data_IF_890027956926
#
_entry.id   IF_890027956926
#
_cell.length_a   1.000
_cell.length_b   1.000
_cell.length_c   1.000
_cell.angle_alpha   90.00
_cell.angle_beta   90.00
_cell.angle_gamma   90.00
#
_symmetry.space_group_name_H-M   'P 1'
#
loop_
_entity.id
_entity.type
_entity.pdbx_description
1 polymer ?
#
# COMPACT_ATOMS: atom_id res chain seq x y z
N UNK A 1 -9.05 22.48 -4.63
CA UNK A 1 -8.69 21.92 -5.79
C UNK A 1 -7.99 20.11 -4.75
N UNK A 2 -7.91 19.29 -5.43
CA UNK A 2 -7.56 18.06 -5.08
C UNK A 2 -6.08 17.42 -5.43
N UNK A 3 -5.64 17.06 -5.09
CA UNK A 3 -4.18 16.25 -5.10
C UNK A 3 -4.18 15.39 -6.31
N UNK A 4 -5.29 14.40 -6.75
CA UNK A 4 -5.61 13.89 -7.52
C UNK A 4 -5.76 15.09 -8.95
N UNK A 5 -6.00 15.70 -8.92
CA UNK A 5 -6.48 16.86 -9.92
C UNK A 5 -5.07 17.79 -10.44
N UNK A 6 -4.35 18.31 -9.21
CA UNK A 6 -3.29 18.53 -9.63
C UNK A 6 -2.19 17.66 -10.11
N UNK A 7 -2.19 15.48 -9.47
CA UNK A 7 -1.23 14.99 -9.91
C UNK A 7 -1.35 14.71 -11.43
N UNK A 8 -2.96 14.55 -11.85
CA UNK A 8 -3.08 14.11 -13.47
C UNK A 8 -3.06 15.43 -14.24
N UNK A 9 -3.24 16.59 -14.19
CA UNK A 9 -2.99 17.82 -14.47
C UNK A 9 -1.56 17.88 -14.75
N UNK A 10 -0.73 17.41 -13.58
CA UNK A 10 0.69 17.63 -13.69
C UNK A 10 1.75 16.46 -14.62
N UNK A 11 0.80 15.41 -14.61
CA UNK A 11 0.80 14.39 -15.99
C UNK A 11 1.46 14.41 -17.34
N UNK A 12 0.64 15.81 -17.49
CA UNK A 12 0.60 16.90 -19.01
C UNK A 12 1.77 17.84 -18.66
N UNK A 13 2.15 18.16 -17.73
CA UNK A 13 3.74 19.07 -17.13
C UNK A 13 4.58 18.88 -17.10
N UNK A 14 5.63 18.96 -17.72
CA UNK A 14 7.09 17.80 -17.49
C UNK A 14 7.26 17.61 -15.81
N UNK A 15 7.66 19.55 -15.08
CA UNK A 15 7.67 19.83 -14.00
C UNK A 15 7.03 18.75 -12.77
N UNK A 16 5.29 18.82 -12.75
CA UNK A 16 4.88 18.90 -11.28
C UNK A 16 4.74 17.36 -10.99
N UNK A 17 4.53 16.25 -12.03
CA UNK A 17 4.79 14.89 -11.62
C UNK A 17 6.32 14.62 -11.39
N UNK A 18 7.34 15.27 -11.81
CA UNK A 18 8.46 15.09 -12.10
C UNK A 18 8.84 14.83 -10.91
N UNK A 19 8.47 15.79 -9.83
CA UNK A 19 8.98 16.21 -8.28
C UNK A 19 8.88 14.91 -7.17
N UNK A 20 7.40 14.70 -7.95
CA UNK A 20 6.82 13.31 -6.57
C UNK A 20 7.34 11.87 -7.12
N UNK A 21 7.53 12.03 -8.50
CA UNK A 21 8.14 10.40 -9.32
C UNK A 21 9.84 10.13 -9.51
N UNK A 22 10.65 11.51 -8.85
CA UNK A 22 11.82 11.81 -9.60
C UNK A 22 12.71 10.18 -9.16
N UNK A 23 12.16 9.92 -7.50
CA UNK A 23 13.47 8.73 -6.80
C UNK A 23 12.59 7.46 -6.94
N UNK A 24 11.47 7.41 -7.62
CA UNK A 24 10.66 5.52 -8.08
C UNK A 24 10.79 5.46 -9.27
N UNK A 25 10.89 4.05 -9.72
CA UNK A 25 10.83 3.33 -11.23
C UNK A 25 9.24 3.97 -11.04
N UNK A 26 8.77 4.12 -12.38
CA UNK A 26 7.73 4.77 -13.16
C UNK A 26 7.44 3.37 -14.24
N UNK A 27 6.61 2.27 -14.02
CA UNK A 27 6.42 1.46 -14.96
C UNK A 27 5.10 1.04 -15.73
N UNK A 28 5.15 0.43 -16.66
CA UNK A 28 3.99 0.13 -17.86
C UNK A 28 2.96 -0.72 -16.95
N UNK A 29 1.67 -1.00 -16.74
CA UNK A 29 0.93 -2.37 -16.07
C UNK A 29 1.59 -3.83 -16.91
N UNK A 30 1.87 -3.23 -18.44
CA UNK A 30 2.19 -4.72 -19.37
C UNK A 30 3.40 -5.58 -18.45
N UNK A 31 4.05 -4.86 -17.47
CA UNK A 31 5.22 -5.10 -17.31
C UNK A 31 5.38 -5.87 -15.78
N UNK A 32 3.47 -5.88 -15.24
CA UNK A 32 3.21 -6.41 -13.93
C UNK A 32 2.61 -8.02 -14.91
N UNK A 33 3.03 -8.98 -14.31
CA UNK A 33 2.35 -10.32 -14.52
C UNK A 33 1.96 -11.11 -13.64
N UNK A 34 1.86 -12.56 -13.33
CA UNK A 34 1.21 -13.26 -12.65
C UNK A 34 3.00 -13.92 -12.19
N UNK A 35 2.65 -15.26 -11.57
CA UNK A 35 3.71 -15.57 -11.27
C UNK A 35 3.60 -16.93 -11.47
N UNK A 36 4.55 -17.95 -12.28
CA UNK A 36 3.85 -19.23 -12.97
C UNK A 36 4.32 -20.42 -11.42
N UNK A 37 5.14 -20.10 -10.63
CA UNK A 37 5.03 -21.12 -9.72
C UNK A 37 4.01 -20.62 -8.24
N UNK A 38 3.63 -19.64 -8.24
CA UNK A 38 2.18 -19.74 -7.02
C UNK A 38 0.97 -19.23 -7.95
N UNK A 39 0.39 -19.33 -6.72
CA UNK A 39 -1.28 -18.95 -7.83
C UNK A 39 -1.54 -17.72 -6.93
N UNK A 40 -2.20 -16.56 -7.33
CA UNK A 40 -2.58 -15.50 -7.59
C UNK A 40 -3.01 -15.28 -6.09
N UNK A 41 -2.49 -14.32 -5.35
CA UNK A 41 -2.95 -13.82 -4.17
C UNK A 41 -3.77 -12.40 -4.05
N UNK A 42 -4.72 -12.21 -3.87
CA UNK A 42 -5.31 -10.85 -3.48
C UNK A 42 -6.45 -10.87 -2.26
N UNK A 43 -6.07 -9.96 -2.06
CA UNK A 43 -7.17 -9.50 -0.69
C UNK A 43 -7.12 -7.51 -0.28
N UNK A 44 -8.95 -7.73 -0.02
CA UNK A 44 -9.42 -6.23 0.35
C UNK A 44 -8.54 -5.84 1.71
N UNK A 45 -8.11 -4.16 1.41
CA UNK A 45 -7.46 -3.52 2.39
C UNK A 45 -8.72 -2.63 2.74
N UNK A 46 -9.97 -3.04 3.59
CA UNK A 46 -10.62 -2.04 3.13
C UNK A 46 -11.69 -2.09 2.22
N UNK A 47 -12.63 -1.26 2.01
CA UNK A 47 -14.08 -1.22 1.20
C UNK A 47 -13.34 -1.11 -0.50
N UNK A 48 -12.34 -0.17 -0.60
CA UNK A 48 -12.23 0.38 -1.47
C UNK A 48 -10.62 0.03 -2.65
N UNK A 49 -10.00 -0.84 -1.70
CA UNK A 49 -8.10 -0.91 -2.04
C UNK A 49 -8.62 -2.32 -1.88
N UNK A 50 -7.40 -2.76 -2.67
CA UNK A 50 -7.33 -4.36 -2.83
C UNK A 50 -5.74 -4.02 -3.23
N UNK A 51 -5.23 -5.36 -3.16
CA UNK A 51 -3.53 -5.94 -3.03
C UNK A 51 -3.15 -6.47 -3.77
N UNK A 52 -2.80 -6.92 -4.54
CA UNK A 52 -2.59 -8.00 -5.72
C UNK A 52 -0.91 -8.53 -5.69
N UNK A 53 -1.15 -9.92 -5.61
CA UNK A 53 0.70 -10.29 -5.85
C UNK A 53 1.08 -10.38 -7.27
N UNK A 54 2.20 -10.28 -7.37
CA UNK A 54 2.42 -10.09 -9.08
C UNK A 54 3.98 -10.06 -9.15
N UNK A 55 4.30 -10.26 -10.37
CA UNK A 55 5.86 -10.33 -10.37
C UNK A 55 6.40 -9.34 -11.23
N UNK A 56 6.94 -8.91 -11.08
CA UNK A 56 8.09 -7.68 -11.92
C UNK A 56 9.34 -8.46 -12.32
N UNK A 57 10.02 -8.39 -13.55
CA UNK A 57 10.87 -8.73 -13.82
C UNK A 57 11.88 -9.91 -13.01
N UNK A 58 11.12 -10.63 -11.99
CA UNK A 58 11.09 -11.86 -11.45
C UNK A 58 11.43 -11.69 -10.32
N UNK A 59 11.00 -10.42 -10.03
CA UNK A 59 10.74 -9.87 -8.41
C UNK A 59 9.35 -9.85 -7.94
N UNK A 60 8.91 -10.75 -6.64
CA UNK A 60 7.51 -11.05 -6.53
C UNK A 60 7.58 -9.63 -5.49
N UNK A 61 6.43 -8.78 -6.24
CA UNK A 61 5.91 -8.15 -5.98
C UNK A 61 4.26 -7.96 -4.88
N UNK A 62 4.04 -7.02 -4.53
CA UNK A 62 2.42 -6.66 -3.81
C UNK A 62 1.97 -5.36 -4.20
N UNK A 63 0.84 -5.56 -5.82
CA UNK A 63 0.66 -3.91 -6.01
C UNK A 63 -0.79 -3.76 -5.55
N UNK A 64 -0.82 -2.35 -4.88
CA UNK A 64 -1.94 -1.55 -4.11
C UNK A 64 -2.70 -0.73 -5.56
N UNK A 65 -4.08 -0.95 -5.24
CA UNK A 65 -4.68 -0.52 -6.46
C UNK A 65 -6.43 -0.56 -6.06
N UNK A 66 -7.07 0.31 -6.31
CA UNK A 66 -8.30 0.97 -6.12
C UNK A 66 -9.20 -0.19 -6.85
N UNK A 67 -10.07 -0.63 -5.93
CA UNK A 67 -11.26 -1.49 -6.40
C UNK A 67 -12.09 -0.75 -8.08
N UNK A 68 -12.33 -1.54 -8.96
CA UNK A 68 -13.31 -0.69 -10.28
C UNK A 68 -14.44 -0.89 -9.19
N UNK A 69 -15.20 -0.40 -8.56
CA UNK A 69 -16.50 -0.34 -8.36
C UNK A 69 -17.21 0.73 -8.95
N UNK A 70 -18.74 0.43 -9.47
CA UNK A 70 -19.52 1.25 -10.09
C UNK A 70 -19.76 2.47 -10.02
N UNK A 71 -19.64 3.48 -10.69
CA UNK A 71 -19.49 5.21 -10.70
C UNK A 71 -20.83 5.73 -9.83
N UNK A 72 -20.71 5.41 -8.72
CA UNK A 72 -21.63 5.87 -7.35
C UNK A 72 -20.79 6.94 -6.47
N UNK A 73 -20.31 7.83 -7.46
CA UNK A 73 -19.99 9.04 -6.48
C UNK A 73 -18.90 9.89 -5.50
N UNK A 74 -17.93 10.24 -5.74
CA UNK A 74 -17.17 11.30 -4.36
C UNK A 74 -15.95 10.55 -3.69
N UNK A 75 -16.54 9.18 -3.47
CA UNK A 75 -15.80 7.86 -2.46
C UNK A 75 -14.31 7.48 -3.46
N UNK A 76 -14.61 7.49 -4.89
CA UNK A 76 -13.41 7.01 -5.26
C UNK A 76 -12.61 8.29 -5.49
N UNK A 77 -12.85 9.37 -6.00
CA UNK A 77 -11.93 10.27 -6.34
C UNK A 77 -10.85 10.73 -4.71
N UNK A 78 -11.73 10.42 -3.69
CA UNK A 78 -10.76 11.01 -2.10
C UNK A 78 -10.36 10.11 -1.92
N UNK A 79 -10.41 7.96 -2.02
CA UNK A 79 -9.33 7.21 -2.02
C UNK A 79 -8.28 7.69 -2.99
N UNK A 80 -8.16 7.91 -4.35
CA UNK A 80 -7.02 8.16 -5.25
C UNK A 80 -6.78 9.36 -4.44
N UNK A 81 -7.06 10.56 -3.92
CA UNK A 81 -6.17 11.30 -3.42
C UNK A 81 -5.52 10.64 -2.35
N UNK A 82 -6.12 9.85 -1.46
CA UNK A 82 -5.55 9.03 -0.26
C UNK A 82 -4.26 8.32 -0.89
N UNK A 83 -4.33 7.79 -2.11
CA UNK A 83 -3.22 6.49 -2.83
C UNK A 83 -1.94 7.46 -3.17
N UNK A 84 -2.62 9.20 -3.46
CA UNK A 84 -1.13 9.79 -4.18
C UNK A 84 -0.40 10.64 -2.59
N UNK A 85 -1.14 10.66 -1.64
CA UNK A 85 -1.03 11.10 -0.63
C UNK A 85 0.30 10.08 0.01
N UNK A 86 -0.21 8.71 -0.05
CA UNK A 86 0.49 8.16 0.51
C UNK A 86 2.12 7.54 -0.37
N UNK A 87 1.99 7.55 -1.67
CA UNK A 87 2.48 7.63 -2.55
C UNK A 87 4.02 8.93 -2.08
N UNK A 88 3.55 10.06 -1.69
CA UNK A 88 3.96 10.83 -1.14
C UNK A 88 5.13 10.97 0.29
N UNK A 89 4.28 10.14 0.96
CA UNK A 89 5.13 10.03 2.34
C UNK A 89 6.05 8.69 2.00
N UNK A 90 5.31 7.58 1.48
CA UNK A 90 6.37 6.84 0.98
C UNK A 90 7.79 6.78 0.70
N UNK A 91 7.72 8.23 -0.05
CA UNK A 91 9.23 8.18 -1.19
C UNK A 91 9.70 9.03 -0.08
N UNK A 92 8.71 9.56 1.23
CA UNK A 92 10.09 10.26 1.76
C UNK A 92 10.88 9.64 3.51
N UNK A 93 9.67 8.63 3.89
CA UNK A 93 9.41 7.43 5.07
C UNK A 93 10.27 5.97 4.71
N UNK A 94 11.63 5.66 5.83
CA UNK A 94 12.04 4.53 5.82
C UNK A 94 12.19 3.95 6.94
N UNK A 95 11.11 2.91 7.04
CA UNK A 95 11.90 2.26 8.23
C UNK A 95 11.50 0.48 8.08
N UNK A 96 11.90 -0.78 9.52
CA UNK A 96 12.00 -1.81 9.05
C UNK A 96 10.37 -2.42 8.77
N UNK A 97 9.22 -1.66 9.91
CA UNK A 97 7.97 -1.99 9.93
C UNK A 97 7.36 -1.25 9.14
N UNK A 98 7.04 0.00 8.09
CA UNK A 98 6.95 0.29 7.53
C UNK A 98 6.95 -0.72 5.68
N UNK A 99 5.73 -0.33 5.13
CA UNK A 99 5.17 -1.50 3.71
C UNK A 99 6.35 -0.60 2.88
N UNK A 100 7.37 -1.15 2.35
CA UNK A 100 8.36 -0.64 1.28
C UNK A 100 7.84 -0.13 0.66
N UNK A 101 7.43 0.49 -0.44
CA UNK A 101 7.25 1.42 -2.26
C UNK A 101 8.45 1.32 -2.82
N UNK A 102 8.23 0.58 -3.82
CA UNK A 102 9.78 0.11 -4.77
C UNK A 102 9.44 0.81 -5.99
N UNK A 103 7.94 1.15 -6.69
CA UNK A 103 7.63 1.56 -7.69
C UNK A 103 6.20 1.88 -8.10
N UNK A 104 5.95 3.00 -9.19
CA UNK A 104 4.40 3.03 -9.39
C UNK A 104 3.80 2.85 -10.91
N UNK A 105 3.18 2.15 -10.67
CA UNK A 105 2.03 1.64 -11.86
C UNK A 105 1.65 2.21 -12.78
N UNK A 106 1.48 2.34 -14.12
CA UNK A 106 0.27 3.22 -14.60
C UNK A 106 0.52 2.79 -15.85
N UNK A 107 -1.36 3.16 -16.03
CA UNK A 107 -1.93 2.52 -17.20
C UNK A 107 -1.68 3.50 -18.33
N UNK A 108 -1.61 3.09 -19.97
CA UNK A 108 -1.40 3.60 -20.69
C UNK A 108 -2.07 5.08 -21.24
N UNK A 109 -3.21 4.92 -20.52
CA UNK A 109 -4.13 6.37 -20.55
C UNK A 109 -3.75 7.49 -19.49
N UNK A 110 -2.78 6.77 -18.31
CA UNK A 110 -2.01 7.50 -17.56
C UNK A 110 -3.27 7.69 -16.41
N UNK A 111 -4.41 7.52 -16.47
CA UNK A 111 -5.97 7.27 -15.62
C UNK A 111 -5.76 6.58 -14.66
N UNK A 112 -4.64 5.52 -14.56
CA UNK A 112 -4.74 4.43 -13.22
C UNK A 112 -3.58 4.34 -12.60
N UNK A 113 -3.03 4.87 -11.39
CA UNK A 113 -1.83 4.78 -10.77
C UNK A 113 -2.05 3.46 -9.93
N UNK A 114 -0.90 2.81 -9.92
CA UNK A 114 -0.85 1.91 -8.95
C UNK A 114 0.36 1.53 -7.97
N UNK A 115 0.57 1.59 -6.53
CA UNK A 115 1.37 1.08 -5.99
C UNK A 115 2.45 -0.23 -6.14
N UNK A 116 3.50 -0.04 -6.01
CA UNK A 116 4.22 -1.18 -6.15
C UNK A 116 5.07 -1.43 -4.94
N UNK A 117 4.62 -2.31 -4.22
CA UNK A 117 4.84 -2.46 -3.06
C UNK A 117 5.88 -3.93 -2.99
N UNK A 118 6.72 -3.97 -1.92
CA UNK A 118 7.76 -4.95 -1.02
C UNK A 118 6.78 -5.91 -1.35
N UNK A 119 7.33 -7.81 -1.39
CA UNK A 119 5.86 -8.80 -1.20
C UNK A 119 5.09 -8.84 0.17
N UNK A 120 3.81 -8.91 -0.24
CA UNK A 120 3.29 -9.25 1.35
C UNK A 120 3.18 -10.53 1.00
N UNK A 121 3.61 -11.99 1.86
CA UNK A 121 3.38 -13.18 1.76
C UNK A 121 1.92 -13.82 2.22
N UNK A 122 1.75 -12.99 3.52
CA UNK A 122 -0.07 -13.37 4.19
C UNK A 122 -0.95 -13.30 3.73
N UNK A 123 -1.26 -11.40 3.62
CA UNK A 123 -2.24 -10.30 4.07
C UNK A 123 -1.61 -9.81 4.56
N UNK A 124 -3.28 -8.62 4.72
CA UNK A 124 -3.74 -7.83 6.06
C UNK A 124 -4.08 -8.57 7.51
N UNK A 125 -3.90 -8.08 8.81
CA UNK A 125 -3.98 -8.68 9.56
C UNK A 125 -5.55 -9.27 10.06
N UNK A 126 -6.31 -7.71 8.96
CA UNK A 126 -7.81 -8.15 9.08
C UNK A 126 -8.05 -9.33 8.43
N UNK A 127 -7.21 -9.51 7.20
CA UNK A 127 -7.67 -11.15 6.00
C UNK A 127 -7.36 -12.31 7.07
N UNK A 128 -6.63 -12.52 8.14
CA UNK A 128 -6.07 -13.21 9.03
C UNK A 128 -6.55 -13.72 10.09
N UNK A 129 -7.19 -12.57 10.87
CA UNK A 129 -8.54 -12.79 11.88
C UNK A 129 -9.29 -12.74 11.57
N UNK A 130 -10.07 -12.58 10.58
CA UNK A 130 -11.45 -12.76 10.18
C UNK A 130 -12.02 -13.31 8.70
N UNK A 131 -10.75 -13.53 7.90
CA UNK A 131 -11.52 -14.46 6.47
C UNK A 131 -10.53 -15.89 6.46
N UNK A 132 -9.73 -15.95 7.08
CA UNK A 132 -8.68 -16.97 7.29
C UNK A 132 -8.42 -17.75 8.32
N UNK A 133 -9.16 -17.17 9.07
CA UNK A 133 -8.96 -17.79 10.88
C UNK A 133 -9.08 -19.29 11.22
N UNK A 134 -9.90 -19.77 10.18
CA UNK A 134 -9.75 -21.82 10.22
C UNK A 134 -8.26 -22.02 9.68
N UNK A 135 -7.53 -21.48 8.72
CA UNK A 135 -5.86 -21.61 8.24
C UNK A 135 -5.39 -21.55 9.00
N UNK A 136 -5.44 -20.70 10.05
CA UNK A 136 -4.75 -19.79 11.25
C UNK A 136 -5.29 -20.12 12.34
N UNK A 137 -5.78 -21.70 13.29
CA UNK A 137 -6.83 -21.87 13.96
C UNK A 137 -5.70 -20.99 15.69
N UNK A 138 -4.72 -21.11 15.47
CA UNK A 138 -3.45 -20.35 16.75
C UNK A 138 -2.74 -20.14 16.21
N UNK A 139 -3.14 -18.07 16.12
CA UNK A 139 -2.20 -17.22 16.52
C UNK A 139 -1.64 -17.10 17.65
N UNK A 140 -0.45 -18.07 17.78
CA UNK A 140 0.31 -17.88 18.85
C UNK A 140 0.34 -16.15 19.39
N UNK A 141 -0.01 -16.41 21.41
CA UNK A 141 0.23 -15.52 22.18
C UNK A 141 1.84 -14.50 21.46
N UNK A 142 2.63 -15.35 21.04
CA UNK A 142 4.24 -14.39 21.31
C UNK A 142 4.13 -14.02 19.35
N UNK A 143 3.85 -14.68 18.64
CA UNK A 143 3.30 -14.32 17.20
C UNK A 143 2.31 -12.64 17.33
N UNK A 144 1.27 -12.52 17.95
CA UNK A 144 0.35 -11.12 18.49
C UNK A 144 1.33 -10.21 18.97
N UNK A 145 2.29 -10.83 20.01
CA UNK A 145 2.98 -9.87 21.03
C UNK A 145 4.03 -8.98 20.22
N UNK A 146 4.29 -9.86 18.90
CA UNK A 146 5.95 -9.53 17.83
C UNK A 146 5.03 -8.21 17.35
N UNK A 147 3.84 -8.82 16.44
CA UNK A 147 2.69 -7.85 15.56
C UNK A 147 2.47 -6.46 16.53
N UNK A 148 2.32 -6.65 17.38
CA UNK A 148 1.96 -5.15 18.21
C UNK A 148 3.49 -4.72 18.36
N UNK A 149 4.39 -5.35 19.04
CA UNK A 149 6.09 -4.39 19.37
C UNK A 149 6.14 -3.91 17.87
N UNK A 150 5.99 -4.70 16.81
CA UNK A 150 6.31 -3.92 15.39
C UNK A 150 5.90 -2.58 15.40
N UNK A 151 4.24 -2.53 15.11
CA UNK A 151 3.48 -1.46 15.34
C UNK A 151 3.72 -0.71 15.74
N UNK A 152 4.11 -0.88 17.01
CA UNK A 152 4.38 0.32 18.15
C UNK A 152 6.12 1.23 17.73
N UNK A 153 6.85 0.23 17.35
CA UNK A 153 8.27 0.60 16.97
C UNK A 153 7.97 1.63 15.26
N UNK A 154 6.99 1.08 14.86
CA UNK A 154 6.96 1.90 14.02
C UNK A 154 6.20 2.87 13.84
N UNK A 155 4.73 3.29 14.56
CA UNK A 155 4.44 4.39 15.27
C UNK A 155 5.28 5.45 15.86
N UNK A 156 5.89 4.82 16.56
CA UNK A 156 7.40 5.86 17.58
C UNK A 156 8.05 6.41 16.64
N UNK A 157 8.65 5.56 15.54
CA UNK A 157 9.46 6.42 13.94
C UNK A 157 8.51 7.37 13.63
N UNK A 158 7.38 7.41 13.28
CA UNK A 158 6.04 8.14 12.96
C UNK A 158 6.10 9.34 13.63
N UNK A 159 5.82 9.33 14.83
CA UNK A 159 5.90 10.67 16.04
C UNK A 159 6.64 11.08 16.57
N UNK A 160 8.38 10.52 16.29
CA UNK A 160 9.69 10.94 16.03
C UNK A 160 9.90 12.18 14.81
N UNK A 161 9.23 12.11 14.24
CA UNK A 161 9.20 12.66 12.84
C UNK A 161 8.01 14.14 12.85
N UNK A 162 6.99 13.80 13.92
CA UNK A 162 5.62 15.10 14.28
C UNK A 162 4.65 14.29 13.10
N UNK A 163 4.48 12.94 13.10
CA UNK A 163 3.51 12.66 12.17
C UNK A 163 2.88 11.97 12.73
N UNK A 164 1.37 11.78 12.74
CA UNK A 164 0.35 10.98 13.28
C UNK A 164 -0.62 10.53 12.15
N UNK A 165 -0.40 8.90 12.17
CA UNK A 165 -1.55 8.30 11.56
C UNK A 165 -2.88 7.71 12.31
N UNK A 166 -3.67 8.68 11.43
CA UNK A 166 -4.81 8.75 11.97
C UNK A 166 -5.66 7.39 11.61
N UNK A 167 -5.53 6.71 10.95
CA UNK A 167 -6.42 5.12 10.70
C UNK A 167 -5.64 4.09 10.81
N UNK A 168 -5.17 4.14 11.88
CA UNK A 168 -4.48 2.63 12.55
C UNK A 168 -5.72 1.99 12.72
N UNK A 169 -5.56 0.66 11.91
CA UNK A 169 -6.76 -0.65 11.58
C UNK A 169 -5.53 -2.23 11.55
N UNK A 170 -6.53 -3.18 11.52
CA UNK A 170 -6.40 -4.44 10.89
C UNK A 170 -5.81 -4.51 9.58
N UNK A 171 -6.72 -3.53 8.80
CA UNK A 171 -6.06 -3.50 7.62
C UNK A 171 -5.30 -2.92 6.89
N UNK A 172 -4.69 -1.79 8.00
CA UNK A 172 -3.24 -1.45 7.92
C UNK A 172 -2.29 -2.08 7.87
N UNK A 173 -2.19 -2.93 8.94
CA UNK A 173 -1.19 -3.71 9.06
C UNK A 173 -0.88 -4.83 8.63
N UNK A 174 -0.35 -4.78 7.72
CA UNK A 174 0.27 -5.91 6.30
C UNK A 174 1.21 -7.54 7.13
N UNK A 175 1.58 -8.23 7.10
CA UNK A 175 1.93 -9.49 7.18
C UNK A 175 2.66 -10.06 6.09
N UNK A 176 4.11 -9.42 6.29
CA UNK A 176 4.96 -9.76 4.81
C UNK A 176 5.38 -11.16 5.02
N UNK A 177 5.89 -11.53 6.25
CA UNK A 177 6.43 -13.34 6.63
C UNK A 177 5.31 -13.41 7.93
N UNK A 178 5.90 -14.37 8.34
CA UNK A 178 5.15 -15.12 9.32
C UNK A 178 5.85 -14.24 11.17
N UNK A 179 4.70 -13.49 11.48
CA UNK A 179 5.62 -12.94 12.28
C UNK A 179 6.72 -11.52 12.26
N UNK A 180 6.21 -10.93 10.75
CA UNK A 180 6.70 -9.80 10.37
C UNK A 180 5.56 -8.95 9.89
N UNK A 181 5.35 -7.88 10.61
CA UNK A 181 4.36 -6.87 10.30
C UNK A 181 4.55 -5.67 9.82
N UNK A 182 3.93 -4.85 8.67
CA UNK A 182 4.20 -3.66 8.14
C UNK A 182 3.29 -2.78 8.41
N UNK A 183 2.83 -1.78 8.37
CA UNK A 183 2.24 -1.03 8.61
C UNK A 183 2.26 -0.05 6.99
N UNK A 184 1.16 0.04 6.34
CA UNK A 184 0.37 0.88 4.87
C UNK A 184 -0.40 1.64 5.55
N UNK A 185 -1.18 2.23 4.51
CA UNK A 185 -1.98 3.28 4.55
C UNK A 185 -1.61 4.33 4.96
N UNK A 186 -0.27 4.95 4.68
CA UNK A 186 0.01 6.41 5.33
C UNK A 186 -0.54 7.36 4.43
N UNK A 187 -1.32 7.14 3.54
CA UNK A 187 -2.77 8.68 2.92
C UNK A 187 -3.33 9.23 4.05
N UNK A 188 -3.74 8.36 5.12
CA UNK A 188 -4.19 9.32 6.30
C UNK A 188 -3.46 9.90 7.30
N UNK A 189 -2.20 10.14 6.81
CA UNK A 189 -1.14 10.63 8.13
C UNK A 189 -1.19 11.97 7.38
N UNK A 190 -0.78 12.68 8.64
CA UNK A 190 -0.90 14.13 9.36
C UNK A 190 0.32 14.77 9.66
N UNK A 191 0.45 15.90 9.38
CA UNK A 191 1.17 16.53 10.28
C UNK A 191 0.87 16.94 11.95
N UNK A 192 1.65 16.71 13.24
CA UNK A 192 0.97 16.49 14.70
C UNK A 192 1.06 18.02 14.69
#
# INVERSE_FOLDING_TARGET
MRVSDCFLAGLNKPGYALGLLASLPVIGDSELGQADDEPLLSFSCGAFITMTNYSWKGCRITVKELQSISPQGGSQEAYLDLMLIELEYCNQLFHPYLLQLMAVSMSSDLMRVRLVFERVHVGSLHNLLHQRRAEFPVLRAETMLLVVLQVCEALLYLHGRALVLRALSSHSILLTHPGVAKLSGLGFMVPR
#
